data_IF_472577874717
#
_entry.id   IF_472577874717
#
_cell.length_a   1.000
_cell.length_b   1.000
_cell.length_c   1.000
_cell.angle_alpha   90.00
_cell.angle_beta   90.00
_cell.angle_gamma   90.00
#
_symmetry.space_group_name_H-M   'P 1'
#
loop_
_entity.id
_entity.type
_entity.pdbx_description
1 polymer ?
#
# COMPACT_ATOMS: atom_id res chain seq x y z
N UNK A 1 42.02 92.01 26.36
CA UNK A 1 42.60 91.37 24.88
C UNK A 1 42.07 89.97 26.42
N UNK A 2 41.07 89.65 26.12
CA UNK A 2 40.03 88.35 27.27
C UNK A 2 40.59 86.80 26.68
N UNK A 3 40.74 86.18 27.28
CA UNK A 3 41.69 84.58 27.30
C UNK A 3 39.86 83.69 26.01
N UNK A 4 40.18 83.01 25.49
CA UNK A 4 39.62 82.56 24.82
C UNK A 4 38.73 81.22 25.74
N UNK A 5 37.57 81.16 25.89
CA UNK A 5 36.79 80.15 26.69
C UNK A 5 36.92 78.84 26.86
N UNK A 6 37.05 78.25 27.30
CA UNK A 6 36.86 76.51 27.76
C UNK A 6 36.62 75.83 26.82
N UNK A 7 36.92 74.47 26.30
CA UNK A 7 36.26 73.78 24.88
C UNK A 7 35.18 73.22 25.86
N UNK A 8 34.27 72.76 25.36
CA UNK A 8 32.90 72.23 26.22
C UNK A 8 33.15 70.19 26.08
N UNK A 9 32.64 70.12 26.78
CA UNK A 9 32.63 68.26 27.38
C UNK A 9 32.80 67.41 26.01
N UNK A 10 33.38 66.56 25.56
CA UNK A 10 32.52 65.43 25.27
C UNK A 10 31.43 64.95 25.17
N UNK A 11 30.36 65.04 24.37
CA UNK A 11 28.86 63.69 24.80
C UNK A 11 29.76 62.90 25.10
N UNK A 12 28.84 61.57 25.98
CA UNK A 12 28.73 60.65 26.23
C UNK A 12 28.69 59.70 25.18
N UNK A 13 29.16 58.85 25.30
CA UNK A 13 28.73 57.46 23.73
C UNK A 13 27.59 57.21 24.00
N UNK A 14 27.02 56.34 22.96
CA UNK A 14 25.87 56.43 22.88
C UNK A 14 25.56 54.35 23.39
N UNK A 15 24.46 54.18 24.15
CA UNK A 15 24.07 52.68 24.85
C UNK A 15 24.42 51.83 23.83
N UNK A 16 24.85 51.01 24.03
CA UNK A 16 24.91 49.44 23.37
C UNK A 16 23.73 49.05 23.36
N UNK A 17 23.34 49.10 21.87
CA UNK A 17 22.03 48.23 21.14
C UNK A 17 21.54 46.93 21.63
N UNK A 18 20.49 46.44 21.92
CA UNK A 18 19.92 45.02 22.58
C UNK A 18 20.41 44.23 21.61
N UNK A 19 20.49 42.88 22.86
CA UNK A 19 20.92 42.02 22.05
C UNK A 19 19.88 41.28 21.17
N UNK A 20 20.06 40.80 20.00
CA UNK A 20 18.90 40.37 19.16
C UNK A 20 18.34 39.12 19.69
N UNK A 21 16.92 38.85 19.63
CA UNK A 21 16.27 38.07 20.07
C UNK A 21 16.71 36.63 19.64
N UNK A 22 16.79 35.99 20.70
CA UNK A 22 16.92 34.42 20.13
C UNK A 22 16.22 33.47 19.37
N UNK A 23 16.61 32.93 18.47
CA UNK A 23 16.07 32.53 17.33
C UNK A 23 15.13 31.53 17.91
N UNK A 24 14.06 31.28 16.85
CA UNK A 24 12.82 30.82 17.31
C UNK A 24 13.75 29.13 17.79
N UNK A 25 12.70 28.19 18.67
CA UNK A 25 13.71 27.01 18.86
C UNK A 25 13.55 25.88 17.69
N UNK A 26 14.13 24.97 17.31
CA UNK A 26 14.20 24.30 16.57
C UNK A 26 12.82 23.48 17.07
N UNK A 27 11.63 22.99 15.82
CA UNK A 27 10.54 22.42 15.96
C UNK A 27 11.45 20.74 16.51
N UNK A 28 10.33 20.25 17.50
CA UNK A 28 10.33 19.33 17.67
C UNK A 28 10.27 18.21 16.54
N UNK A 29 11.60 17.29 16.82
CA UNK A 29 11.26 16.10 15.64
C UNK A 29 10.24 15.61 15.56
N UNK A 30 9.63 15.58 14.91
CA UNK A 30 8.71 14.71 14.77
C UNK A 30 8.77 13.39 14.88
N UNK A 31 7.71 12.54 15.85
CA UNK A 31 8.37 11.41 16.40
C UNK A 31 8.42 10.58 14.51
N UNK A 32 9.37 9.86 14.44
CA UNK A 32 9.27 8.94 13.54
C UNK A 32 8.46 7.82 14.25
N UNK A 33 6.98 7.77 13.97
CA UNK A 33 6.00 6.53 14.24
C UNK A 33 6.55 5.43 13.69
N UNK A 34 6.92 4.52 14.41
CA UNK A 34 7.62 3.13 13.76
C UNK A 34 6.37 2.75 12.65
N UNK A 35 6.30 3.01 11.74
CA UNK A 35 5.46 2.14 10.62
C UNK A 35 5.39 1.03 10.60
N UNK A 36 4.30 0.28 10.74
CA UNK A 36 4.44 -1.44 10.99
C UNK A 36 4.78 -1.62 9.93
N UNK A 37 5.63 -2.07 9.31
CA UNK A 37 5.85 -3.57 8.01
C UNK A 37 4.33 -4.31 7.73
N UNK A 38 3.66 -3.98 7.14
CA UNK A 38 2.23 -5.01 6.62
C UNK A 38 2.45 -5.09 5.40
N UNK A 39 2.44 -6.27 5.21
CA UNK A 39 3.05 -6.44 3.43
C UNK A 39 2.84 -8.18 3.24
N UNK A 40 1.64 -8.81 2.30
CA UNK A 40 2.21 -9.76 2.41
C UNK A 40 2.14 -10.59 0.67
N UNK A 41 2.54 -11.34 0.02
CA UNK A 41 2.52 -12.01 -1.43
C UNK A 41 2.33 -13.85 -1.19
N UNK A 42 1.20 -14.29 -1.88
CA UNK A 42 0.50 -15.40 -2.03
C UNK A 42 0.64 -15.77 -3.07
N UNK A 43 0.93 -16.86 -3.64
CA UNK A 43 0.97 -17.62 -5.33
C UNK A 43 0.64 -18.67 -4.85
N UNK A 44 0.28 -19.39 -6.39
CA UNK A 44 -0.20 -20.54 -6.90
C UNK A 44 -1.89 -20.50 -6.04
N UNK A 45 -2.78 -20.49 -7.44
CA UNK A 45 -4.51 -20.46 -7.10
C UNK A 45 -4.91 -22.11 -6.26
N UNK A 46 -4.96 -21.96 -5.48
CA UNK A 46 -5.24 -23.30 -5.32
C UNK A 46 -6.33 -23.83 -6.30
N UNK A 47 -5.87 -25.64 -6.52
CA UNK A 47 -6.38 -26.03 -7.33
C UNK A 47 -8.33 -26.26 -6.67
N UNK A 48 -8.98 -25.79 -7.13
CA UNK A 48 -10.93 -26.01 -7.04
C UNK A 48 -11.40 -26.06 -8.69
N UNK A 49 -12.13 -27.08 -8.88
CA UNK A 49 -12.12 -27.50 -10.38
C UNK A 49 -12.99 -26.55 -10.77
N UNK A 50 -14.09 -25.73 -10.21
CA UNK A 50 -14.51 -24.44 -10.83
C UNK A 50 -13.96 -23.20 -10.03
N UNK A 51 -13.39 -22.07 -10.31
CA UNK A 51 -13.21 -21.13 -10.28
C UNK A 51 -14.31 -19.67 -9.72
N UNK A 52 -15.64 -20.37 -10.67
CA UNK A 52 -16.42 -19.27 -11.11
C UNK A 52 -17.12 -19.23 -9.49
N UNK A 53 -17.86 -18.07 -8.95
CA UNK A 53 -18.45 -17.63 -7.77
C UNK A 53 -17.77 -17.87 -6.69
N UNK A 54 -16.56 -17.94 -6.77
CA UNK A 54 -15.66 -18.41 -5.75
C UNK A 54 -14.77 -17.26 -4.96
N UNK A 55 -14.06 -17.23 -3.87
CA UNK A 55 -13.03 -16.67 -3.49
C UNK A 55 -12.28 -17.65 -3.93
N UNK A 56 -10.89 -16.51 -4.55
CA UNK A 56 -9.63 -17.45 -5.09
C UNK A 56 -8.53 -17.34 -4.05
N UNK A 57 -7.94 -18.29 -3.29
CA UNK A 57 -7.45 -18.81 -2.60
C UNK A 57 -6.04 -19.15 -3.16
N UNK A 58 -4.93 -18.81 -2.80
CA UNK A 58 -3.53 -18.55 -3.04
C UNK A 58 -2.71 -19.51 -1.93
N UNK A 59 -2.03 -20.46 -2.70
CA UNK A 59 -1.87 -21.65 -1.17
C UNK A 59 -0.24 -21.38 -0.97
N UNK A 60 0.37 -20.76 -1.83
CA UNK A 60 2.10 -20.52 -1.18
C UNK A 60 2.30 -19.15 -1.16
N UNK A 61 2.38 -18.96 0.56
CA UNK A 61 2.72 -17.59 1.01
C UNK A 61 4.00 -17.21 1.49
N UNK A 62 5.09 -16.47 0.28
CA UNK A 62 5.92 -15.89 0.52
C UNK A 62 6.63 -14.97 1.59
N UNK A 63 5.67 -14.14 1.98
CA UNK A 63 5.73 -13.03 2.89
C UNK A 63 3.69 -12.82 3.32
N UNK A 64 4.49 -12.77 4.65
CA UNK A 64 3.10 -12.05 5.65
C UNK A 64 3.49 -11.48 7.04
N UNK A 65 3.92 -10.40 6.17
CA UNK A 65 4.43 -9.48 7.68
C UNK A 65 3.21 -9.17 7.49
N UNK A 66 3.06 -9.08 9.55
CA UNK A 66 1.93 -8.36 10.41
C UNK A 66 0.65 -9.57 10.14
N UNK A 67 0.80 -10.83 9.64
CA UNK A 67 0.01 -12.08 9.60
C UNK A 67 -1.55 -11.49 9.25
N UNK A 68 -1.65 -10.37 8.23
CA UNK A 68 -2.75 -9.94 7.84
C UNK A 68 -3.81 -10.91 6.84
N UNK A 69 -2.87 -12.28 5.83
CA UNK A 69 -3.29 -12.96 5.00
C UNK A 69 -3.28 -14.14 5.67
N UNK A 70 -4.46 -14.57 4.98
CA UNK A 70 -5.00 -16.59 5.16
C UNK A 70 -5.22 -17.25 4.01
N UNK A 71 -4.43 -18.06 4.23
CA UNK A 71 -4.48 -18.90 2.78
C UNK A 71 -5.73 -20.09 2.97
N UNK A 72 -6.10 -20.16 4.15
CA UNK A 72 -6.79 -20.95 4.13
C UNK A 72 -8.76 -20.58 3.53
N UNK A 73 -8.62 -19.24 3.84
CA UNK A 73 -9.65 -18.46 3.74
C UNK A 73 -9.48 -17.64 2.27
N UNK A 74 -7.94 -17.12 1.93
CA UNK A 74 -8.08 -16.29 0.46
C UNK A 74 -8.59 -15.37 0.43
N UNK A 75 -8.24 -14.71 2.29
CA UNK A 75 -8.63 -13.25 2.67
C UNK A 75 -7.50 -12.55 3.72
N UNK A 76 -7.09 -11.40 3.19
CA UNK A 76 -6.46 -11.02 3.71
C UNK A 76 -7.33 -9.68 4.72
N UNK A 77 -6.99 -10.15 6.35
CA UNK A 77 -7.78 -9.09 7.20
C UNK A 77 -6.83 -7.75 7.52
N UNK A 78 -6.81 -6.46 7.74
CA UNK A 78 -6.15 -5.25 7.77
C UNK A 78 -5.78 -5.41 9.14
N UNK A 79 -4.59 -5.76 9.68
CA UNK A 79 -4.27 -5.54 11.04
C UNK A 79 -4.05 -4.09 11.43
N UNK A 80 -4.19 -3.31 10.87
CA UNK A 80 -4.38 -2.10 11.11
C UNK A 80 -5.14 -0.77 9.62
N UNK A 81 -5.72 0.00 10.28
CA UNK A 81 -6.35 1.26 9.91
C UNK A 81 -5.53 2.18 8.82
N UNK A 82 -5.73 2.11 7.60
CA UNK A 82 -5.13 2.60 6.65
C UNK A 82 -5.30 2.90 5.26
N UNK A 83 -4.25 3.30 4.31
CA UNK A 83 -4.14 3.01 3.09
C UNK A 83 -3.40 2.03 2.57
N UNK A 84 -3.97 1.17 1.50
CA UNK A 84 -3.54 -0.55 1.48
C UNK A 84 -3.39 -0.38 -0.42
N UNK A 85 -2.08 -0.78 -1.31
CA UNK A 85 -1.99 -0.83 -2.53
C UNK A 85 -2.39 -2.79 -2.40
N UNK A 86 -3.27 -3.20 -3.56
CA UNK A 86 -3.14 -4.65 -3.60
C UNK A 86 -3.06 -5.07 -5.13
N UNK A 87 -2.16 -5.55 -5.46
CA UNK A 87 -1.84 -6.34 -6.97
C UNK A 87 -2.29 -7.64 -7.22
N UNK A 88 -3.06 -7.98 -8.05
CA UNK A 88 -3.39 -9.32 -8.58
C UNK A 88 -2.58 -9.36 -9.86
N UNK A 89 -2.34 -10.62 -9.91
CA UNK A 89 -1.77 -11.16 -11.42
C UNK A 89 -2.29 -12.75 -11.66
N UNK A 90 -2.91 -12.85 -12.74
CA UNK A 90 -3.57 -13.86 -13.13
C UNK A 90 -2.87 -14.50 -14.48
N UNK A 91 -2.84 -15.66 -14.52
CA UNK A 91 -2.44 -16.31 -16.24
C UNK A 91 -3.40 -17.38 -16.41
N UNK A 92 -4.03 -16.70 -17.10
CA UNK A 92 -5.44 -17.69 -17.81
C UNK A 92 -4.52 -18.99 -18.58
N UNK A 93 -5.01 -20.09 -18.45
CA UNK A 93 -4.96 -21.12 -19.60
C UNK A 93 -5.28 -20.77 -21.19
N UNK A 94 -4.59 -21.74 -22.11
CA UNK A 94 -4.69 -21.71 -23.22
C UNK A 94 -6.21 -21.76 -23.46
N UNK A 95 -7.20 -20.82 -24.36
CA UNK A 95 -8.25 -20.56 -24.86
C UNK A 95 -9.14 -20.47 -23.58
N UNK A 96 -8.38 -20.40 -22.50
CA UNK A 96 -9.86 -19.60 -21.31
C UNK A 96 -9.52 -18.04 -21.30
N UNK A 97 -10.99 -18.10 -20.01
CA UNK A 97 -11.24 -16.63 -19.77
C UNK A 97 -11.63 -16.60 -18.57
N UNK A 98 -10.62 -15.23 -18.20
CA UNK A 98 -11.27 -14.88 -16.49
C UNK A 98 -12.04 -13.59 -15.83
N UNK A 99 -12.72 -13.40 -15.45
CA UNK A 99 -12.51 -12.14 -14.93
C UNK A 99 -13.03 -11.82 -13.47
N UNK A 100 -11.91 -11.50 -12.73
CA UNK A 100 -11.71 -11.74 -11.42
C UNK A 100 -11.76 -10.02 -10.95
N UNK A 101 -12.41 -9.93 -9.54
CA UNK A 101 -12.82 -8.61 -8.66
C UNK A 101 -11.87 -8.49 -7.06
N UNK A 102 -11.21 -7.93 -6.89
CA UNK A 102 -10.44 -6.69 -6.16
C UNK A 102 -11.41 -6.47 -5.15
N UNK A 103 -11.94 -7.19 -3.86
CA UNK A 103 -13.33 -6.90 -3.06
C UNK A 103 -13.18 -6.34 -1.57
N UNK A 104 -13.38 -5.24 -1.25
CA UNK A 104 -13.05 -4.83 0.48
C UNK A 104 -14.39 -4.87 0.62
N UNK A 105 -14.95 -5.88 1.81
CA UNK A 105 -16.22 -6.18 2.37
C UNK A 105 -17.22 -6.34 1.38
N UNK A 106 -17.89 -5.69 0.87
CA UNK A 106 -19.07 -5.95 -0.35
C UNK A 106 -18.63 -4.85 -1.74
N UNK A 107 -17.59 -4.04 -1.92
CA UNK A 107 -17.87 -3.53 -2.65
C UNK A 107 -16.35 -4.52 -3.29
N UNK A 108 -16.31 -3.94 -4.91
CA UNK A 108 -15.07 -4.08 -5.71
C UNK A 108 -14.81 -2.62 -6.10
N UNK A 109 -13.12 -2.75 -6.05
CA UNK A 109 -12.69 -1.95 -5.99
C UNK A 109 -11.37 -1.99 -7.40
N UNK A 110 -11.27 -3.24 -7.80
CA UNK A 110 -10.44 -3.82 -9.05
C UNK A 110 -10.94 -4.94 -9.88
N UNK A 111 -10.79 -4.35 -10.90
CA UNK A 111 -10.82 -5.48 -12.01
C UNK A 111 -9.99 -6.00 -12.74
N UNK A 112 -9.86 -7.31 -13.11
CA UNK A 112 -9.15 -8.37 -13.65
C UNK A 112 -10.09 -9.00 -14.95
N UNK A 113 -9.96 -8.71 -16.13
CA UNK A 113 -10.38 -9.05 -17.55
C UNK A 113 -9.71 -9.56 -17.78
N UNK A 114 -9.56 -10.76 -18.64
CA UNK A 114 -8.39 -11.62 -19.62
C UNK A 114 -8.94 -12.64 -20.50
N UNK A 115 -8.87 -12.55 -21.65
CA UNK A 115 -8.48 -14.21 -22.30
C UNK A 115 -7.53 -14.45 -22.69
N UNK A 116 -7.21 -15.56 -22.86
CA UNK A 116 -6.20 -15.84 -23.61
C UNK A 116 -6.38 -16.58 -24.51
N UNK A 117 -6.10 -16.46 -25.82
CA UNK A 117 -6.46 -16.98 -26.99
C UNK A 117 -4.79 -17.63 -27.62
N UNK A 118 -4.21 -18.01 -26.73
CA UNK A 118 -2.54 -18.62 -27.39
C UNK A 118 -2.13 -19.24 -26.42
N UNK A 119 -1.01 -20.27 -27.10
CA UNK A 119 -0.46 -20.88 -26.01
C UNK A 119 0.35 -21.00 -25.11
N UNK A 120 1.01 -19.59 -25.15
CA UNK A 120 2.17 -18.74 -24.22
C UNK A 120 1.00 -17.45 -23.90
N UNK A 121 -0.10 -17.42 -23.50
CA UNK A 121 -0.85 -16.22 -23.07
C UNK A 121 -0.24 -15.89 -21.73
N UNK A 122 -0.48 -14.37 -22.21
CA UNK A 122 0.03 -13.59 -21.15
C UNK A 122 -0.65 -13.41 -19.69
N UNK A 123 0.64 -13.14 -18.66
CA UNK A 123 -0.33 -12.86 -17.24
C UNK A 123 -0.48 -11.72 -17.57
N UNK A 124 -2.08 -11.23 -17.12
CA UNK A 124 -2.15 -9.96 -16.63
C UNK A 124 -2.23 -10.29 -15.30
N UNK A 125 -2.13 -8.16 -15.18
CA UNK A 125 -2.55 -7.64 -13.95
C UNK A 125 -3.13 -6.65 -13.23
N UNK A 126 -3.52 -6.40 -12.40
CA UNK A 126 -4.29 -5.47 -11.83
C UNK A 126 -4.00 -4.58 -10.84
N UNK A 127 -4.25 -3.38 -10.46
CA UNK A 127 -3.35 -2.88 -9.20
C UNK A 127 -4.54 -2.19 -8.75
N UNK A 128 -5.03 -2.05 -7.49
CA UNK A 128 -5.66 -0.87 -6.98
C UNK A 128 -5.81 -0.28 -5.53
N UNK A 129 -5.91 0.67 -5.14
CA UNK A 129 -5.47 1.44 -3.75
C UNK A 129 -6.97 1.48 -3.26
N UNK A 130 -7.20 1.23 -1.85
CA UNK A 130 -8.21 1.42 -0.84
C UNK A 130 -8.01 1.71 0.56
N UNK A 131 -8.92 2.31 0.97
CA UNK A 131 -8.76 2.64 2.61
C UNK A 131 -9.06 1.66 3.56
N UNK A 132 -8.65 1.30 4.31
CA UNK A 132 -9.24 0.03 5.04
C UNK A 132 -8.99 0.37 6.79
N UNK A 133 -10.58 0.05 7.48
CA UNK A 133 -10.23 0.02 9.21
C UNK A 133 -9.62 -1.06 9.50
N UNK A 134 -9.07 -0.85 10.54
CA UNK A 134 -8.69 -2.31 11.31
C UNK A 134 -9.88 -3.36 11.48
N UNK A 135 -9.37 -4.70 10.56
CA UNK A 135 -10.46 -6.02 10.85
C UNK A 135 -10.78 -6.19 9.06
N UNK A 136 -11.04 -5.04 8.50
CA UNK A 136 -11.42 -5.19 6.95
C UNK A 136 -11.24 -6.21 6.76
N UNK A 137 -11.68 -6.52 5.64
CA UNK A 137 -11.40 -7.74 5.02
C UNK A 137 -11.14 -7.58 3.04
N UNK A 138 -9.86 -8.14 2.41
CA UNK A 138 -10.15 -8.27 1.18
C UNK A 138 -9.91 -9.21 0.63
N UNK A 139 -10.28 -9.48 -0.68
CA UNK A 139 -9.91 -11.39 -1.20
C UNK A 139 -10.06 -10.64 -2.71
N UNK A 140 -9.37 -11.82 -3.55
CA UNK A 140 -9.46 -11.75 -4.72
C UNK A 140 -11.11 -13.22 -5.23
N UNK A 141 -12.43 -12.21 -5.91
CA UNK A 141 -13.46 -12.78 -6.48
C UNK A 141 -13.55 -13.50 -8.00
N UNK A 142 -13.67 -14.65 -7.93
CA UNK A 142 -13.51 -15.03 -9.27
C UNK A 142 -15.41 -14.64 -9.53
N UNK A 143 -15.68 -13.76 -10.66
CA UNK A 143 -17.04 -13.59 -10.92
C UNK A 143 -17.28 -14.40 -12.13
N UNK A 144 -16.53 -14.87 -12.72
CA UNK A 144 -16.44 -15.39 -13.94
C UNK A 144 -15.50 -16.25 -14.58
N UNK A 145 -15.26 -17.46 -15.13
CA UNK A 145 -14.37 -18.56 -15.59
C UNK A 145 -14.60 -18.91 -16.56
N UNK A 146 -13.86 -19.69 -17.38
CA UNK A 146 -14.01 -20.57 -19.10
C UNK A 146 -14.42 -21.95 -17.99
N UNK A 147 -14.56 -23.05 -17.91
CA UNK A 147 -15.22 -24.03 -17.24
C UNK A 147 -13.84 -25.36 -17.52
N UNK A 148 -13.41 -25.60 -16.42
CA UNK A 148 -12.00 -26.20 -16.31
C UNK A 148 -11.16 -25.48 -15.34
N UNK A 149 -10.00 -26.38 -15.64
CA UNK A 149 -8.73 -25.48 -15.03
C UNK A 149 -8.46 -24.31 -15.58
N UNK A 150 -8.95 -23.25 -15.02
CA UNK A 150 -9.00 -21.93 -15.97
C UNK A 150 -7.97 -21.21 -16.02
N UNK A 151 -6.84 -21.23 -14.71
CA UNK A 151 -5.67 -20.66 -14.71
C UNK A 151 -4.59 -21.88 -14.47
N UNK A 152 -3.67 -20.97 -15.29
CA UNK A 152 -1.79 -21.90 -14.43
C UNK A 152 -1.58 -22.31 -13.67
N UNK A 153 -1.91 -23.29 -12.70
CA UNK A 153 -1.15 -23.69 -12.02
C UNK A 153 -0.05 -24.84 -11.82
N UNK A 154 0.35 -24.41 -12.90
CA UNK A 154 2.04 -24.77 -13.06
C UNK A 154 2.84 -24.31 -12.56
N UNK A 155 4.18 -25.01 -11.84
CA UNK A 155 5.00 -24.60 -10.44
C UNK A 155 5.98 -23.07 -11.04
N UNK A 156 5.20 -22.40 -11.57
CA UNK A 156 6.07 -20.97 -12.57
C UNK A 156 5.60 -19.76 -11.62
N UNK A 157 4.86 -19.41 -10.77
CA UNK A 157 4.76 -18.11 -10.19
C UNK A 157 4.13 -17.14 -10.98
N UNK A 158 3.18 -17.25 -12.08
CA UNK A 158 2.75 -16.66 -12.47
C UNK A 158 1.45 -15.88 -12.03
N UNK A 159 0.49 -16.52 -11.30
CA UNK A 159 -0.57 -16.44 -10.36
C UNK A 159 -0.08 -15.75 -9.31
N UNK A 160 -0.20 -14.75 -8.42
CA UNK A 160 -0.05 -14.43 -7.42
C UNK A 160 -1.00 -13.22 -6.92
N UNK A 161 -1.09 -12.73 -5.48
CA UNK A 161 -2.26 -12.11 -5.37
C UNK A 161 -1.20 -11.20 -3.62
N UNK A 162 -0.90 -9.96 -3.52
CA UNK A 162 -0.01 -8.83 -2.53
C UNK A 162 -0.66 -7.82 -2.16
N UNK A 163 -0.56 -7.53 -0.91
CA UNK A 163 -1.00 -5.93 -0.76
C UNK A 163 0.29 -5.88 -0.03
N UNK A 164 0.43 -4.35 0.86
CA UNK A 164 1.04 -3.63 1.46
C UNK A 164 0.35 -2.23 2.00
N UNK A 165 0.74 -2.16 2.75
CA UNK A 165 0.22 -1.08 3.82
C UNK A 165 1.26 0.38 3.27
N UNK A 166 0.63 1.43 2.56
CA UNK A 166 1.15 2.23 2.09
C UNK A 166 1.33 3.27 3.18
N UNK A 167 0.17 3.92 3.42
CA UNK A 167 0.13 4.70 5.24
C UNK A 167 -0.56 4.45 6.06
N UNK A 168 -0.29 4.71 7.54
CA UNK A 168 -1.12 4.64 8.66
C UNK A 168 -2.17 5.80 8.66
N UNK A 169 -3.23 5.43 9.36
CA UNK A 169 -4.31 6.02 9.57
C UNK A 169 -5.32 6.26 8.52
N UNK A 170 -6.75 6.99 9.12
CA UNK A 170 -7.56 6.98 7.71
C UNK A 170 -7.58 8.69 7.09
N UNK A 171 -7.30 8.69 6.14
CA UNK A 171 -7.21 9.89 4.89
C UNK A 171 -8.65 10.74 5.44
#
# INVERSE_FOLDING_TARGET
MGLPGVQGQTGEPGHKGANGEKGFEKGSSGESGNVPVIVFRARNVSPDSDLSGTVIRFSNVDINSGSGYDKSTGKFTAPQAGTYLFILQICPEDNHSVLMTLRANNDKFGILNQKNNHDDGPCTSTSAITVLSEGEEVWVYCESASSGDSVWNANENGNSFSGVLIHTGTV
#
